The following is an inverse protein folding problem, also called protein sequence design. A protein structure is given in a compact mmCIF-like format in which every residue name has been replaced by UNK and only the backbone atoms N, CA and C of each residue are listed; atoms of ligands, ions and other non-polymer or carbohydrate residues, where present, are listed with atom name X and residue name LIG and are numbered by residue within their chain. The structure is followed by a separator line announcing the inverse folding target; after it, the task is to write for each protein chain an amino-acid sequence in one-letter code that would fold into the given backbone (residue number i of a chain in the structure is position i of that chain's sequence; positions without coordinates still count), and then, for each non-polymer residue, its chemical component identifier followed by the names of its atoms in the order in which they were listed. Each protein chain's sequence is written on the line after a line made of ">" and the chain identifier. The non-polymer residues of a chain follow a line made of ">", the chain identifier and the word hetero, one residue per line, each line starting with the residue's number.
data_IF_546942828952
#
_entry.id   IF_546942828952
#
_cell.length_a   1.000
_cell.length_b   1.000
_cell.length_c   1.000
_cell.angle_alpha   90.00
_cell.angle_beta   90.00
_cell.angle_gamma   90.00
#
_symmetry.space_group_name_H-M   'P 1'
#
loop_
_entity.id
_entity.type
_entity.pdbx_description
1 polymer ?
#
# COMPACT_ATOMS: atom_id res chain seq x y z
N UNK A 1 18.50 11.87 -4.03
CA UNK A 1 16.93 11.21 -4.78
C UNK A 1 16.73 11.89 -5.99
N UNK A 2 17.00 10.63 -7.00
CA UNK A 2 17.00 10.80 -8.43
C UNK A 2 15.79 11.36 -8.80
N UNK A 3 15.37 12.40 -8.82
CA UNK A 3 13.89 12.72 -9.83
C UNK A 3 14.24 12.52 -10.71
N UNK A 4 13.70 11.28 -11.45
CA UNK A 4 13.13 11.04 -12.83
C UNK A 4 12.68 12.79 -13.61
N UNK A 5 13.48 12.50 -14.75
CA UNK A 5 13.02 13.86 -15.49
C UNK A 5 11.90 13.15 -16.50
N UNK A 6 10.62 13.38 -16.07
CA UNK A 6 9.58 13.49 -16.60
C UNK A 6 9.59 13.98 -18.20
N UNK A 7 9.70 13.18 -19.01
CA UNK A 7 9.22 14.59 -20.55
C UNK A 7 7.69 14.72 -20.37
N UNK A 8 7.65 15.99 -20.32
CA UNK A 8 6.20 16.93 -20.19
C UNK A 8 5.91 16.73 -21.93
N UNK A 9 5.46 15.67 -22.28
CA UNK A 9 5.00 15.57 -23.33
C UNK A 9 3.81 16.17 -24.19
N UNK A 10 3.04 17.19 -24.79
CA UNK A 10 1.84 17.37 -24.98
C UNK A 10 0.73 16.16 -25.06
N UNK A 11 -0.31 16.43 -24.76
CA UNK A 11 -1.25 15.18 -25.35
C UNK A 11 -1.29 14.93 -26.35
N UNK A 12 -1.30 14.09 -26.92
CA UNK A 12 -1.71 13.57 -28.31
C UNK A 12 -2.93 13.35 -28.77
N UNK A 13 -4.00 13.57 -28.53
CA UNK A 13 -5.65 14.04 -28.57
C UNK A 13 -6.36 14.78 -27.97
N UNK A 14 -7.41 14.92 -27.57
CA UNK A 14 -8.82 15.16 -27.08
C UNK A 14 -9.01 14.82 -25.33
N UNK A 15 -9.42 15.43 -24.61
CA UNK A 15 -9.75 14.86 -23.36
C UNK A 15 -11.16 15.57 -22.19
N UNK A 16 -11.59 14.56 -22.16
CA UNK A 16 -12.59 14.99 -21.24
C UNK A 16 -12.46 15.93 -19.68
N UNK A 17 -13.20 16.79 -19.57
CA UNK A 17 -12.49 17.18 -17.66
C UNK A 17 -14.08 17.24 -17.18
N UNK A 18 -13.33 17.31 -15.84
CA UNK A 18 -14.93 17.79 -14.77
C UNK A 18 -13.89 18.69 -14.22
N UNK A 19 -14.23 19.64 -13.61
CA UNK A 19 -13.80 20.99 -12.73
C UNK A 19 -14.62 20.61 -11.33
N UNK A 20 -14.71 20.40 -9.92
CA UNK A 20 -15.49 20.23 -8.80
C UNK A 20 -14.70 21.47 -7.89
N UNK A 21 -15.54 21.87 -7.26
CA UNK A 21 -15.13 22.90 -6.11
C UNK A 21 -14.49 21.96 -5.00
N UNK A 22 -13.46 22.28 -4.78
CA UNK A 22 -12.50 21.79 -3.35
C UNK A 22 -13.34 22.84 -1.88
N UNK A 23 -14.45 22.20 -1.31
CA UNK A 23 -15.04 22.71 -0.37
C UNK A 23 -14.72 21.84 0.87
N UNK A 24 -13.37 21.36 0.52
CA UNK A 24 -12.92 20.79 2.33
C UNK A 24 -13.03 22.08 3.13
N UNK A 25 -12.56 21.21 4.38
CA UNK A 25 -12.45 22.76 5.69
C UNK A 25 -10.82 22.72 5.42
N UNK A 26 -10.19 23.91 4.86
CA UNK A 26 -8.96 24.00 4.87
C UNK A 26 -8.47 24.65 6.15
N UNK A 27 -7.55 24.23 6.50
CA UNK A 27 -6.88 24.25 7.96
C UNK A 27 -4.99 24.64 7.26
N UNK A 28 -4.80 26.13 7.47
CA UNK A 28 -3.57 26.71 7.15
C UNK A 28 -2.31 26.34 8.10
N UNK A 29 -1.10 26.13 7.50
CA UNK A 29 -0.14 25.57 8.68
C UNK A 29 -0.11 26.90 9.41
N UNK A 30 0.88 26.73 10.73
CA UNK A 30 1.14 27.73 11.58
C UNK A 30 0.00 28.40 12.24
N UNK A 31 -1.23 28.37 11.54
CA UNK A 31 -2.54 29.89 12.42
C UNK A 31 -3.05 28.51 13.53
N UNK A 32 -3.09 28.96 14.40
CA UNK A 32 -4.07 28.63 15.61
C UNK A 32 -5.05 29.22 15.01
N UNK A 33 -6.28 28.19 14.54
CA UNK A 33 -7.66 28.26 14.01
C UNK A 33 -8.21 27.90 15.43
N UNK A 34 -7.77 28.42 16.48
CA UNK A 34 -9.12 28.11 17.89
C UNK A 34 -10.49 28.42 16.75
N UNK A 35 -11.54 27.15 17.04
CA UNK A 35 -12.77 27.16 16.18
C UNK A 35 -13.34 28.99 16.10
N UNK A 36 -13.44 29.07 14.81
CA UNK A 36 -13.76 30.17 14.53
C UNK A 36 -15.65 30.41 14.83
N UNK A 37 -15.62 31.54 15.17
CA UNK A 37 -17.19 32.01 15.44
C UNK A 37 -17.62 31.99 14.43
N UNK A 38 -17.26 31.86 13.13
CA UNK A 38 -18.18 31.19 11.75
C UNK A 38 -17.80 30.00 10.54
N UNK A 39 -17.27 29.08 10.79
CA UNK A 39 -17.21 28.15 10.72
C UNK A 39 -16.45 26.66 11.32
N UNK A 40 -16.99 25.56 10.95
CA UNK A 40 -16.67 24.40 11.49
C UNK A 40 -14.60 24.65 11.42
N UNK A 41 -13.84 23.75 12.12
CA UNK A 41 -12.68 23.84 11.51
C UNK A 41 -12.12 21.97 11.47
N UNK A 42 -11.17 21.36 10.89
CA UNK A 42 -11.01 20.33 10.08
C UNK A 42 -10.85 19.28 11.12
N UNK A 43 -10.87 19.42 12.28
CA UNK A 43 -10.92 18.82 13.78
C UNK A 43 -11.90 18.31 13.49
N UNK A 44 -13.36 19.11 13.00
CA UNK A 44 -14.54 18.85 13.16
C UNK A 44 -15.79 18.67 12.81
N UNK A 45 -15.59 19.43 11.45
CA UNK A 45 -15.74 18.38 9.75
C UNK A 45 -14.86 18.95 8.69
N UNK A 46 -13.97 17.94 8.42
CA UNK A 46 -12.95 17.82 7.35
C UNK A 46 -13.72 18.36 5.83
N UNK A 47 -14.80 17.86 5.34
CA UNK A 47 -15.67 18.43 3.89
C UNK A 47 -17.08 18.02 4.02
N UNK A 48 -17.50 18.84 3.17
CA UNK A 48 -18.88 18.69 2.77
C UNK A 48 -19.28 17.25 2.09
N UNK A 49 -20.75 16.79 2.11
CA UNK A 49 -21.35 15.45 1.59
C UNK A 49 -20.73 14.99 0.66
N UNK A 50 -20.77 16.20 -0.26
CA UNK A 50 -20.27 16.60 -2.15
C UNK A 50 -19.42 17.68 -2.33
N UNK A 51 -18.86 17.07 -3.67
CA UNK A 51 -18.23 18.51 -4.03
C UNK A 51 -18.71 18.78 -5.38
N UNK A 52 -19.57 19.74 -5.65
CA UNK A 52 -20.17 20.41 -6.51
C UNK A 52 -19.27 20.19 -8.21
N UNK A 53 -19.82 19.64 -8.89
CA UNK A 53 -19.33 20.04 -10.34
C UNK A 53 -20.11 21.24 -11.07
N UNK A 54 -18.87 21.74 -11.27
CA UNK A 54 -19.10 23.76 -11.38
C UNK A 54 -19.02 23.75 -13.17
N UNK A 55 -18.21 22.75 -14.12
CA UNK A 55 -18.11 22.97 -15.25
C UNK A 55 -17.73 21.19 -15.41
N UNK A 56 -17.80 20.93 -16.92
CA UNK A 56 -17.18 20.15 -17.30
C UNK A 56 -17.50 20.29 -18.76
N UNK A 57 -16.77 19.13 -19.48
CA UNK A 57 -16.51 19.25 -20.82
C UNK A 57 -15.27 18.36 -21.51
N UNK A 58 -15.13 18.83 -22.89
CA UNK A 58 -14.21 18.21 -23.99
C UNK A 58 -13.16 19.60 -24.55
N UNK A 59 -11.81 19.42 -23.92
CA UNK A 59 -10.57 19.77 -24.20
C UNK A 59 -9.75 19.47 -25.61
N UNK A 60 -9.39 20.06 -26.48
CA UNK A 60 -8.34 20.34 -27.56
C UNK A 60 -6.71 19.70 -26.54
N UNK A 61 -5.46 19.13 -27.22
CA UNK A 61 -4.53 18.78 -27.20
C UNK A 61 -3.99 20.01 -26.48
N UNK A 62 -3.76 20.90 -26.95
CA UNK A 62 -3.64 22.70 -26.61
C UNK A 62 -4.11 22.95 -25.35
N UNK A 63 -5.16 21.89 -24.71
CA UNK A 63 -5.84 23.02 -23.36
C UNK A 63 -7.31 23.34 -23.64
N UNK A 64 -7.69 24.05 -22.70
CA UNK A 64 -9.07 24.63 -22.87
C UNK A 64 -9.50 25.46 -21.88
N UNK A 65 -9.95 26.56 -21.68
CA UNK A 65 -10.04 27.74 -20.90
C UNK A 65 -11.63 27.21 -20.38
N UNK A 66 -11.67 27.34 -19.35
CA UNK A 66 -13.12 27.52 -18.00
C UNK A 66 -12.59 28.40 -17.26
N UNK A 67 -14.37 29.27 -17.84
CA UNK A 67 -14.11 30.22 -16.73
C UNK A 67 -15.16 29.68 -15.31
N UNK A 68 -14.70 30.34 -14.35
CA UNK A 68 -15.12 29.81 -12.31
C UNK A 68 -14.93 30.61 -11.88
N UNK A 69 -15.91 30.90 -10.77
CA UNK A 69 -15.79 31.87 -9.79
C UNK A 69 -13.78 31.65 -9.41
N UNK A 70 -13.70 32.65 -8.57
CA UNK A 70 -12.44 32.82 -7.57
C UNK A 70 -12.31 31.67 -6.58
N UNK A 71 -12.40 30.39 -6.88
CA UNK A 71 -12.42 29.67 -5.60
C UNK A 71 -11.37 28.33 -5.39
N UNK A 72 -11.87 27.49 -4.93
CA UNK A 72 -10.77 26.45 -4.70
C UNK A 72 -11.35 25.40 -5.61
N UNK A 73 -10.41 24.42 -6.58
CA UNK A 73 -11.12 23.49 -7.23
C UNK A 73 -10.11 22.54 -7.78
N UNK A 74 -10.55 21.04 -7.46
CA UNK A 74 -10.20 20.04 -8.41
C UNK A 74 -10.74 19.50 -9.84
N UNK A 75 -9.15 19.29 -10.89
CA UNK A 75 -9.77 19.96 -12.09
C UNK A 75 -9.20 18.12 -11.67
N UNK A 76 -10.62 17.12 -13.50
CA UNK A 76 -9.79 15.64 -13.29
C UNK A 76 -9.93 15.91 -14.92
N UNK A 77 -8.78 15.29 -15.08
CA UNK A 77 -8.80 15.20 -16.75
C UNK A 77 -8.69 13.43 -17.39
N UNK A 78 -9.02 13.21 -18.25
CA UNK A 78 -9.37 12.01 -18.79
C UNK A 78 -9.08 11.74 -20.20
N UNK A 79 -8.00 11.75 -21.07
CA UNK A 79 -7.70 11.66 -22.19
C UNK A 79 -8.68 10.72 -22.56
N UNK A 80 -8.85 10.48 -24.04
CA UNK A 80 -9.97 9.82 -25.11
C UNK A 80 -9.28 8.84 -25.25
N UNK A 81 -8.09 8.44 -25.48
CA UNK A 81 -7.21 6.96 -25.58
C UNK A 81 -5.97 7.33 -25.07
N UNK A 82 -5.21 6.12 -24.62
CA UNK A 82 -3.71 5.86 -24.60
C UNK A 82 -3.15 6.26 -23.32
N UNK A 83 -4.25 6.94 -22.78
CA UNK A 83 -3.75 7.04 -21.25
C UNK A 83 -4.76 7.34 -19.94
N UNK A 84 -4.25 6.81 -18.68
CA UNK A 84 -5.27 6.74 -17.41
C UNK A 84 -5.41 8.55 -17.30
N UNK A 85 -6.75 8.52 -16.13
CA UNK A 85 -7.33 9.77 -15.86
C UNK A 85 -6.53 10.35 -14.99
N UNK A 86 -6.03 11.79 -14.56
CA UNK A 86 -5.42 12.88 -13.90
C UNK A 86 -5.77 13.71 -13.17
N UNK A 87 -5.44 14.50 -12.39
CA UNK A 87 -5.93 15.45 -11.67
C UNK A 87 -4.77 16.17 -11.10
N UNK A 88 -5.43 17.86 -10.81
CA UNK A 88 -4.69 18.80 -10.40
C UNK A 88 -5.32 19.91 -9.54
N UNK A 89 -5.01 20.69 -8.45
CA UNK A 89 -5.86 21.42 -8.52
C UNK A 89 -5.14 22.87 -8.46
N UNK A 90 -6.10 23.89 -8.91
CA UNK A 90 -6.17 25.27 -9.19
C UNK A 90 -5.56 25.84 -8.05
N UNK A 91 -5.07 25.28 -6.88
CA UNK A 91 -4.33 26.26 -6.06
C UNK A 91 -3.01 25.51 -5.65
N UNK A 92 -2.11 26.41 -4.82
CA UNK A 92 -1.06 25.95 -3.70
C UNK A 92 -1.24 26.19 -2.54
N UNK A 93 -0.68 25.52 -1.46
CA UNK A 93 -0.50 26.28 0.20
C UNK A 93 1.17 26.61 -0.41
N UNK A 94 1.20 28.34 0.04
CA UNK A 94 2.39 28.62 0.14
C UNK A 94 2.56 29.17 1.38
N UNK A 95 3.90 28.94 2.21
CA UNK A 95 4.01 30.22 3.02
C UNK A 95 4.27 31.31 2.99
N UNK A 96 3.29 31.91 4.49
CA UNK A 96 3.93 33.34 4.00
C UNK A 96 5.19 33.75 4.27
N UNK A 97 5.67 34.72 3.55
CA UNK A 97 6.79 35.59 3.11
C UNK A 97 7.13 35.93 5.20
N UNK A 98 8.58 36.17 5.45
CA UNK A 98 8.71 36.45 7.13
C UNK A 98 8.01 35.96 7.96
N UNK A 99 7.95 34.59 7.57
CA UNK A 99 7.49 33.74 8.48
C UNK A 99 5.54 34.02 9.11
N UNK A 100 4.80 34.74 8.29
CA UNK A 100 3.73 35.01 7.97
C UNK A 100 2.33 34.10 7.65
N UNK A 101 1.61 34.37 7.95
CA UNK A 101 0.59 33.06 7.90
C UNK A 101 0.74 32.35 6.48
N UNK A 102 1.18 30.80 6.51
CA UNK A 102 0.22 30.37 5.16
C UNK A 102 -0.89 31.10 4.62
N UNK A 103 -0.89 30.86 3.24
CA UNK A 103 -1.98 31.61 2.06
C UNK A 103 -2.08 30.31 1.53
N UNK A 104 -3.22 30.52 0.77
CA UNK A 104 -3.88 29.72 -0.65
C UNK A 104 -3.52 30.91 -2.07
N UNK A 105 -2.80 30.46 -2.96
CA UNK A 105 -2.34 30.34 -3.77
C UNK A 105 -2.99 30.36 -4.94
N UNK A 106 -3.86 31.01 -5.28
CA UNK A 106 -4.63 30.38 -7.34
C UNK A 106 -3.21 30.11 -8.39
N UNK A 107 -3.70 29.82 -9.58
CA UNK A 107 -3.18 29.43 -10.52
C UNK A 107 -3.86 29.98 -11.62
N UNK A 108 -3.64 30.39 -12.82
CA UNK A 108 -4.35 30.53 -13.88
C UNK A 108 -4.22 30.03 -15.14
N UNK A 109 -3.35 28.91 -14.58
CA UNK A 109 -2.70 27.93 -15.46
C UNK A 109 -2.53 26.72 -14.92
N UNK A 110 -2.95 25.63 -14.59
CA UNK A 110 -3.14 24.43 -14.34
C UNK A 110 -2.59 23.28 -15.14
N UNK A 111 -1.13 22.33 -15.21
CA UNK A 111 -0.75 21.53 -15.73
C UNK A 111 -1.40 19.98 -15.16
N UNK A 112 -2.49 19.43 -15.69
CA UNK A 112 -2.85 18.32 -15.44
C UNK A 112 -1.67 17.06 -16.09
N UNK A 113 -1.18 16.45 -15.03
CA UNK A 113 -0.25 15.04 -15.60
C UNK A 113 -1.51 13.72 -15.42
N UNK A 114 -1.16 12.95 -16.60
CA UNK A 114 -1.60 11.94 -16.80
C UNK A 114 -0.96 10.68 -17.42
N UNK A 115 -0.85 9.38 -16.97
CA UNK A 115 -0.17 7.98 -16.78
C UNK A 115 -0.22 7.51 -18.20
N UNK A 116 0.41 7.40 -19.31
CA UNK A 116 0.42 6.66 -20.46
C UNK A 116 -0.04 5.02 -20.05
N UNK A 117 -0.57 4.45 -20.96
CA UNK A 117 -0.95 3.44 -20.69
C UNK A 117 0.00 2.07 -21.85
N UNK A 118 0.39 0.76 -21.82
CA UNK A 118 -0.26 0.72 -20.40
C UNK A 118 0.22 0.57 -19.23
N UNK A 119 -0.87 0.61 -17.79
CA UNK A 119 -0.14 1.04 -16.30
C UNK A 119 0.89 -0.11 -16.18
N UNK A 120 1.94 0.29 -15.26
CA UNK A 120 2.79 -0.82 -14.39
C UNK A 120 2.05 -1.43 -13.75
N UNK A 121 1.90 -3.05 -13.36
CA UNK A 121 1.19 -3.44 -12.54
C UNK A 121 1.98 -3.34 -10.73
N UNK A 122 1.09 -3.32 -10.35
CA UNK A 122 1.57 -3.14 -8.68
C UNK A 122 2.10 -4.34 -8.07
N UNK A 123 2.73 -4.46 -7.02
CA UNK A 123 3.34 -5.68 -5.64
C UNK A 123 2.82 -5.05 -4.55
N UNK A 124 2.39 -6.28 -4.05
CA UNK A 124 2.76 -6.25 -2.57
C UNK A 124 3.51 -7.25 -1.66
N UNK A 125 4.41 -6.45 -0.92
CA UNK A 125 5.37 -6.75 0.23
C UNK A 125 4.64 -6.83 1.67
N UNK A 126 4.54 -8.58 2.11
CA UNK A 126 4.01 -9.22 3.13
C UNK A 126 5.29 -9.48 4.28
N UNK A 127 4.99 -9.12 5.52
CA UNK A 127 5.97 -9.67 6.40
C UNK A 127 5.26 -10.27 7.52
N UNK A 128 5.63 -11.64 7.88
CA UNK A 128 4.74 -12.66 9.06
C UNK A 128 5.61 -12.68 9.98
N UNK A 129 5.38 -12.53 11.24
CA UNK A 129 6.57 -12.83 12.81
C UNK A 129 5.66 -13.62 13.41
N UNK A 130 6.73 -14.03 14.89
CA UNK A 130 6.53 -14.62 16.08
C UNK A 130 6.24 -12.67 16.72
N UNK A 131 5.09 -12.86 17.38
CA UNK A 131 4.84 -11.93 18.00
C UNK A 131 4.76 -12.45 19.60
N UNK A 132 6.11 -12.78 20.26
CA UNK A 132 6.20 -13.05 21.47
C UNK A 132 6.76 -12.45 22.72
N UNK A 133 7.76 -11.39 22.22
CA UNK A 133 8.51 -10.30 23.37
C UNK A 133 8.23 -9.10 22.86
N UNK A 134 7.23 -8.45 23.39
CA UNK A 134 5.93 -8.46 24.48
C UNK A 134 5.09 -8.28 23.25
N UNK A 135 4.19 -8.96 23.26
CA UNK A 135 2.84 -9.16 22.40
C UNK A 135 2.37 -7.33 21.79
N UNK A 136 2.64 -6.86 20.95
CA UNK A 136 2.37 -5.90 20.72
C UNK A 136 2.19 -5.55 18.99
N UNK A 137 2.34 -6.26 18.49
CA UNK A 137 2.26 -6.51 16.72
C UNK A 137 3.35 -5.66 15.96
N UNK A 138 4.69 -5.63 16.81
CA UNK A 138 5.92 -5.41 16.38
C UNK A 138 6.87 -6.72 16.34
N UNK A 139 7.79 -6.79 15.58
CA UNK A 139 8.68 -7.84 16.01
C UNK A 139 9.84 -7.36 16.30
N UNK A 140 10.18 -8.00 17.24
CA UNK A 140 11.18 -7.91 18.54
C UNK A 140 12.66 -8.83 17.79
N UNK A 141 13.61 -8.34 18.37
CA UNK A 141 15.00 -9.60 18.03
C UNK A 141 14.75 -10.15 19.14
N UNK A 142 14.23 -10.80 19.99
CA UNK A 142 13.71 -11.93 20.70
C UNK A 142 12.41 -12.47 20.51
N UNK A 143 11.69 -12.38 19.30
CA UNK A 143 10.37 -13.48 19.32
C UNK A 143 10.47 -15.12 19.23
N UNK A 144 11.55 -15.77 19.50
CA UNK A 144 12.03 -16.66 19.76
C UNK A 144 12.51 -17.34 21.23
N UNK A 145 12.92 -16.47 22.04
CA UNK A 145 13.26 -16.36 22.98
C UNK A 145 15.10 -15.71 23.43
N UNK A 146 15.54 -16.28 24.53
CA UNK A 146 17.10 -15.75 24.41
C UNK A 146 17.93 -16.55 23.52
N UNK A 147 19.14 -15.87 23.56
CA UNK A 147 20.52 -16.56 23.00
C UNK A 147 19.66 -17.01 21.83
N UNK A 148 20.16 -18.49 21.55
CA UNK A 148 20.17 -19.79 20.20
C UNK A 148 18.94 -20.07 19.29
N UNK A 149 17.68 -19.30 20.82
CA UNK A 149 16.44 -20.07 20.45
C UNK A 149 15.72 -18.93 19.57
N UNK A 150 16.21 -17.71 19.86
CA UNK A 150 15.77 -16.63 18.45
C UNK A 150 15.84 -16.45 17.42
N UNK A 151 14.11 -16.25 16.85
CA UNK A 151 14.24 -16.38 15.75
C UNK A 151 14.77 -15.14 14.68
N UNK A 152 15.38 -16.12 13.90
CA UNK A 152 16.36 -14.99 12.44
C UNK A 152 14.84 -13.89 12.29
N UNK A 153 15.65 -12.34 12.45
CA UNK A 153 14.59 -11.64 11.95
C UNK A 153 12.99 -11.95 12.77
N UNK A 154 12.70 -12.47 13.58
CA UNK A 154 11.50 -12.63 14.00
C UNK A 154 10.35 -13.70 12.95
N UNK A 155 10.75 -13.74 11.41
CA UNK A 155 10.04 -14.22 10.99
C UNK A 155 9.55 -15.58 10.95
N UNK A 156 8.73 -15.35 10.20
CA UNK A 156 7.39 -16.80 10.60
C UNK A 156 7.03 -17.68 9.09
N UNK A 157 8.16 -18.48 9.16
CA UNK A 157 8.36 -19.19 7.81
C UNK A 157 6.83 -20.57 7.60
N UNK A 158 6.02 -20.28 5.96
CA UNK A 158 5.64 -21.77 6.10
C UNK A 158 3.98 -20.91 5.75
N UNK A 159 3.71 -19.32 6.24
CA UNK A 159 2.62 -18.90 6.60
C UNK A 159 1.48 -18.80 5.10
N UNK A 160 0.50 -19.38 5.32
CA UNK A 160 -0.47 -19.05 3.34
C UNK A 160 -1.14 -17.65 3.47
N UNK A 161 -0.82 -16.85 2.61
CA UNK A 161 -1.33 -14.96 2.36
C UNK A 161 -2.23 -15.59 1.27
N UNK A 162 -3.62 -14.96 1.55
CA UNK A 162 -4.29 -14.32 1.07
C UNK A 162 -5.20 -12.95 0.45
N UNK A 163 -5.42 -12.75 -0.70
CA UNK A 163 -5.83 -10.91 -1.07
C UNK A 163 -6.97 -11.12 -1.37
N UNK A 164 -7.99 -10.49 -1.41
CA UNK A 164 -9.07 -9.92 -1.99
C UNK A 164 -9.09 -8.10 -2.03
N UNK A 165 -9.92 -8.37 -3.10
CA UNK A 165 -10.44 -6.50 -3.24
C UNK A 165 -11.92 -6.99 -3.24
N UNK A 166 -12.66 -5.44 -3.82
CA UNK A 166 -13.99 -5.28 -3.79
C UNK A 166 -14.97 -6.79 -4.96
N UNK A 167 -14.38 -7.52 -5.21
CA UNK A 167 -14.45 -8.56 -6.32
C UNK A 167 -14.93 -9.97 -5.18
N UNK A 168 -14.07 -9.55 -4.14
CA UNK A 168 -13.81 -11.04 -3.13
C UNK A 168 -12.42 -11.35 -3.79
N UNK A 169 -11.70 -12.88 -3.19
CA UNK A 169 -10.31 -13.69 -3.40
C UNK A 169 -10.13 -13.52 -4.60
N UNK A 170 -8.75 -12.88 -4.75
CA UNK A 170 -7.39 -13.02 -5.61
C UNK A 170 -7.16 -14.05 -5.82
N UNK A 171 -7.07 -14.53 -7.26
CA UNK A 171 -6.23 -16.14 -7.65
C UNK A 171 -5.17 -15.41 -8.32
N UNK A 172 -5.63 -14.76 -9.37
CA UNK A 172 -4.88 -14.60 -10.78
C UNK A 172 -4.10 -12.97 -10.76
N UNK A 173 -2.94 -13.17 -11.56
CA UNK A 173 -2.14 -12.11 -11.30
C UNK A 173 -2.98 -10.97 -13.14
N UNK A 174 -3.01 -9.95 -13.58
CA UNK A 174 -3.81 -9.42 -14.07
C UNK A 174 -3.08 -9.33 -15.79
N UNK A 175 -2.85 -10.76 -15.78
CA UNK A 175 -2.33 -11.05 -16.79
C UNK A 175 -3.05 -12.77 -16.91
N UNK A 176 -4.14 -13.18 -15.93
CA UNK A 176 -4.51 -13.64 -16.12
C UNK A 176 -4.24 -15.44 -15.48
N UNK A 177 -3.01 -15.11 -15.56
CA UNK A 177 -2.34 -16.80 -14.57
C UNK A 177 -2.35 -16.60 -13.45
N UNK A 178 -1.80 -17.93 -12.49
CA UNK A 178 -2.35 -17.92 -10.87
C UNK A 178 -0.88 -17.20 -10.23
N UNK A 179 -1.71 -16.49 -9.22
CA UNK A 179 -0.88 -15.53 -8.56
C UNK A 179 0.81 -16.73 -7.74
N UNK A 180 1.25 -15.94 -8.24
CA UNK A 180 3.19 -16.00 -7.68
C UNK A 180 4.09 -16.73 -9.56
N UNK A 181 3.22 -16.13 -10.68
CA UNK A 181 3.70 -16.52 -11.81
C UNK A 181 4.57 -15.26 -12.03
N UNK A 182 5.79 -15.59 -12.54
CA UNK A 182 7.01 -15.20 -13.14
C UNK A 182 7.17 -15.18 -14.45
N UNK A 183 7.91 -14.00 -14.70
CA UNK A 183 7.58 -13.30 -16.41
C UNK A 183 9.28 -12.98 -16.53
N UNK A 184 9.70 -13.82 -17.65
CA UNK A 184 10.74 -12.89 -18.07
C UNK A 184 10.54 -11.07 -18.70
N UNK A 185 11.40 -10.25 -19.17
CA UNK A 185 10.76 -9.15 -19.71
C UNK A 185 10.25 -8.74 -20.62
N UNK A 186 10.43 -9.95 -21.32
CA UNK A 186 9.39 -10.29 -22.42
C UNK A 186 8.36 -10.30 -22.57
N UNK A 187 7.26 -10.18 -20.61
CA UNK A 187 6.27 -10.85 -20.87
C UNK A 187 6.31 -12.44 -20.97
N UNK A 188 6.76 -13.17 -21.97
CA UNK A 188 6.79 -14.33 -21.64
C UNK A 188 6.71 -15.51 -20.28
N UNK A 189 6.03 -16.13 -20.20
CA UNK A 189 6.03 -16.70 -18.95
C UNK A 189 7.58 -17.76 -18.62
N UNK A 190 7.98 -17.18 -16.97
CA UNK A 190 9.24 -17.88 -16.63
C UNK A 190 8.97 -19.31 -15.93
N UNK A 191 7.87 -19.21 -15.27
CA UNK A 191 7.67 -19.85 -14.18
C UNK A 191 5.77 -19.47 -13.96
N UNK A 192 5.08 -20.89 -14.14
CA UNK A 192 3.89 -20.68 -13.57
C UNK A 192 3.69 -20.54 -12.23
N UNK A 193 2.98 -19.48 -11.52
CA UNK A 193 2.98 -19.85 -10.53
C UNK A 193 1.63 -20.47 -9.98
N UNK A 194 1.42 -21.10 -8.44
CA UNK A 194 0.52 -22.29 -7.88
C UNK A 194 -1.02 -21.38 -7.67
N UNK A 195 -0.79 -20.19 -7.84
CA UNK A 195 -2.20 -19.32 -6.75
C UNK A 195 -2.08 -19.65 -5.07
N UNK A 196 -1.01 -20.12 -5.02
CA UNK A 196 -0.95 -20.04 -3.53
C UNK A 196 0.42 -18.94 -3.19
N UNK A 197 0.27 -18.16 -2.28
CA UNK A 197 1.39 -17.79 -1.72
C UNK A 197 1.78 -18.02 0.01
N UNK A 198 2.60 -18.10 -0.32
CA UNK A 198 3.82 -18.60 1.31
C UNK A 198 4.69 -17.86 1.65
N UNK A 199 4.96 -17.10 3.17
CA UNK A 199 6.55 -16.36 3.58
C UNK A 199 7.11 -17.85 3.04
N UNK A 200 8.19 -16.78 2.99
CA UNK A 200 9.87 -17.72 2.62
C UNK A 200 10.36 -18.61 4.05
N UNK A 201 10.15 -19.40 4.00
CA UNK A 201 11.02 -20.59 4.90
C UNK A 201 12.29 -20.76 5.36
N UNK A 202 12.83 -20.94 6.20
CA UNK A 202 14.60 -21.12 6.26
C UNK A 202 14.77 -22.02 5.13
N UNK A 203 14.21 -22.97 4.92
CA UNK A 203 14.43 -24.23 3.72
C UNK A 203 14.98 -23.82 2.67
N UNK A 204 13.91 -22.48 2.08
CA UNK A 204 14.21 -22.03 1.03
C UNK A 204 14.56 -20.68 0.69
N UNK A 205 14.93 -19.96 2.13
CA UNK A 205 15.28 -18.42 2.01
C UNK A 205 16.59 -18.32 1.07
N UNK A 206 17.52 -19.17 1.08
CA UNK A 206 18.69 -19.51 0.13
C UNK A 206 18.89 -20.39 -1.16
N UNK A 207 17.68 -20.52 -1.11
CA UNK A 207 17.41 -21.47 -2.60
C UNK A 207 17.00 -20.07 -3.55
N UNK A 208 17.96 -19.62 -4.84
CA UNK A 208 17.64 -18.66 -5.70
C UNK A 208 16.60 -18.99 -6.27
N UNK A 209 16.09 -20.54 -6.63
CA UNK A 209 15.01 -20.85 -7.86
C UNK A 209 13.94 -20.29 -7.27
N UNK A 210 14.03 -20.56 -5.57
CA UNK A 210 12.72 -20.53 -4.91
C UNK A 210 12.39 -18.88 -4.28
N UNK A 211 13.49 -18.15 -4.46
CA UNK A 211 13.88 -16.78 -3.64
C UNK A 211 14.57 -15.98 -4.88
N UNK A 212 13.95 -15.65 -6.07
CA UNK A 212 14.71 -14.51 -6.66
C UNK A 212 14.41 -13.36 -6.28
N UNK A 213 13.85 -13.11 -5.26
CA UNK A 213 13.42 -11.62 -4.85
C UNK A 213 14.12 -11.31 -3.37
N UNK A 214 15.37 -12.31 -3.12
CA UNK A 214 15.97 -12.30 -2.07
C UNK A 214 14.83 -11.64 -0.42
N UNK A 215 13.95 -12.61 -0.67
CA UNK A 215 12.80 -12.43 0.84
C UNK A 215 13.71 -12.98 1.68
N UNK A 216 13.57 -12.39 3.05
CA UNK A 216 13.74 -13.07 4.44
C UNK A 216 12.97 -13.81 4.60
N UNK A 217 13.38 -14.77 5.85
CA UNK A 217 12.19 -15.60 6.20
C UNK A 217 11.18 -15.04 6.90
N UNK A 218 10.01 -15.29 6.60
CA UNK A 218 9.00 -14.54 6.88
C UNK A 218 8.16 -13.60 6.20
N UNK A 219 8.98 -13.03 5.09
CA UNK A 219 8.65 -12.34 3.75
C UNK A 219 7.64 -12.85 2.51
N UNK A 220 6.73 -12.62 2.34
CA UNK A 220 6.23 -12.66 1.12
C UNK A 220 6.36 -11.94 0.19
N UNK A 221 5.71 -11.83 -0.78
CA UNK A 221 6.01 -10.97 -2.53
C UNK A 221 4.72 -11.45 -3.20
N UNK A 222 3.64 -10.43 -3.39
CA UNK A 222 2.70 -10.90 -4.31
C UNK A 222 2.86 -9.93 -5.45
N UNK A 223 3.15 -10.09 -7.15
CA UNK A 223 3.40 -9.35 -8.06
C UNK A 223 2.36 -9.65 -9.05
N UNK A 224 2.84 -8.60 -9.79
CA UNK A 224 1.59 -8.52 -11.33
C UNK A 224 0.37 -8.61 -10.85
N UNK A 225 0.25 -7.65 -9.50
CA UNK A 225 -1.68 -7.09 -9.47
C UNK A 225 -1.88 -5.81 -10.07
N UNK A 226 -3.18 -5.41 -10.02
CA UNK A 226 -3.51 -3.95 -10.95
C UNK A 226 -3.57 -3.30 -9.23
N UNK A 227 -3.12 -1.61 -9.37
CA UNK A 227 -3.15 -0.70 -8.77
C UNK A 227 -4.47 -0.88 -8.20
N UNK A 228 -4.39 -0.60 -6.41
CA UNK A 228 -5.48 -0.60 -6.15
C UNK A 228 -5.71 -0.94 -4.82
N UNK A 229 -6.76 -1.42 -3.86
CA UNK A 229 -6.71 -1.25 -2.21
C UNK A 229 -7.00 -3.02 -2.81
N UNK A 230 -6.15 -3.44 -1.42
CA UNK A 230 -6.50 -4.93 -0.80
C UNK A 230 -6.71 -5.50 0.40
N UNK A 231 -7.62 -6.16 0.96
CA UNK A 231 -7.56 -6.48 2.03
C UNK A 231 -6.58 -7.79 1.94
N UNK A 232 -5.95 -7.73 2.65
CA UNK A 232 -4.43 -9.09 2.93
C UNK A 232 -5.12 -9.68 4.27
N UNK A 233 -4.82 -11.22 4.03
CA UNK A 233 -5.10 -12.00 5.27
C UNK A 233 -3.78 -13.00 5.56
N UNK A 234 -3.88 -13.88 6.42
CA UNK A 234 -2.78 -15.26 6.71
C UNK A 234 -3.28 -15.64 7.35
N UNK A 235 -3.14 -16.76 7.23
CA UNK A 235 -3.18 -18.19 8.12
C UNK A 235 -1.86 -18.26 8.56
N UNK A 236 -1.42 -18.68 9.46
CA UNK A 236 -0.55 -19.41 9.86
C UNK A 236 -0.14 -20.84 10.00
N UNK A 237 1.06 -21.41 10.07
CA UNK A 237 1.28 -22.67 9.80
C UNK A 237 0.27 -23.91 11.01
N UNK A 238 -0.82 -24.18 10.59
CA UNK A 238 -1.40 -25.11 11.28
C UNK A 238 -0.64 -26.63 12.05
N UNK A 239 0.03 -26.79 11.11
CA UNK A 239 0.93 -27.89 11.85
C UNK A 239 2.46 -28.02 11.77
N UNK A 240 3.12 -28.24 12.59
CA UNK A 240 4.37 -28.09 12.59
C UNK A 240 5.21 -29.26 11.74
N UNK A 241 6.63 -29.39 11.62
CA UNK A 241 7.06 -30.36 10.52
C UNK A 241 6.85 -31.69 10.62
N UNK A 242 6.74 -31.83 12.03
CA UNK A 242 6.01 -33.30 12.31
C UNK A 242 5.02 -33.98 11.97
N UNK A 243 4.02 -32.65 11.37
CA UNK A 243 2.79 -33.01 11.43
C UNK A 243 1.72 -32.75 12.91
N UNK A 244 2.37 -32.22 13.74
CA UNK A 244 1.62 -31.95 15.24
C UNK A 244 0.85 -30.51 14.60
N UNK A 245 -0.30 -30.90 15.56
CA UNK A 245 -1.43 -29.50 14.97
C UNK A 245 -0.26 -28.40 16.12
N UNK A 246 -0.30 -27.25 15.72
CA UNK A 246 -0.39 -25.75 16.67
C UNK A 246 -1.41 -24.55 16.28
N UNK A 247 -1.18 -24.39 17.24
CA UNK A 247 -2.19 -23.22 17.56
C UNK A 247 -1.77 -21.80 18.09
N UNK A 248 -2.49 -20.71 16.96
CA UNK A 248 -2.06 -19.66 17.00
C UNK A 248 -2.95 -18.76 17.21
N UNK A 249 -2.99 -17.40 18.05
CA UNK A 249 -3.45 -16.03 17.85
C UNK A 249 -2.65 -15.11 16.92
N UNK A 250 -3.34 -14.49 16.32
CA UNK A 250 -2.93 -13.20 15.77
C UNK A 250 -3.12 -12.05 16.35
N UNK A 251 -2.22 -11.20 17.03
CA UNK A 251 -2.34 -10.41 18.34
C UNK A 251 -2.74 -9.44 18.13
N UNK A 252 -2.63 -8.44 16.77
CA UNK A 252 -3.66 -6.99 16.56
C UNK A 252 -3.48 -6.95 15.47
N UNK A 253 -4.73 -6.26 14.67
CA UNK A 253 -4.55 -4.94 13.48
C UNK A 253 -4.82 -3.67 13.77
N UNK A 254 -4.71 -2.91 12.90
CA UNK A 254 -5.18 -1.70 12.91
C UNK A 254 -6.87 -1.52 12.39
N UNK A 255 -6.88 -2.62 11.35
CA UNK A 255 -8.23 -2.67 10.97
C UNK A 255 -9.19 -2.98 11.60
N UNK A 256 -8.90 -3.63 12.91
CA UNK A 256 -10.11 -4.12 13.97
C UNK A 256 -10.62 -5.65 13.45
N UNK A 257 -10.48 -6.06 12.42
CA UNK A 257 -10.21 -7.15 11.77
C UNK A 257 -8.96 -8.24 11.61
N UNK A 258 -9.39 -9.69 11.03
CA UNK A 258 -8.01 -10.18 10.37
C UNK A 258 -7.15 -9.70 9.46
N UNK A 259 -7.83 -9.07 9.13
CA UNK A 259 -7.64 -8.63 7.41
C UNK A 259 -6.93 -7.44 7.73
N UNK A 260 -5.76 -6.81 7.02
CA UNK A 260 -5.07 -5.49 7.14
C UNK A 260 -4.76 -5.18 5.59
N UNK A 261 -5.20 -3.56 5.46
CA UNK A 261 -5.38 -3.17 4.59
C UNK A 261 -4.25 -2.63 3.55
N UNK A 262 -3.58 -3.09 1.96
CA UNK A 262 -2.55 -3.02 1.40
C UNK A 262 -3.04 -1.69 0.13
N UNK A 263 -2.69 -1.23 0.47
CA UNK A 263 -2.73 0.28 -0.79
C UNK A 263 -1.94 0.23 -1.78
N UNK A 264 -2.03 -0.31 -3.32
CA UNK A 264 -0.57 -0.12 -3.98
C UNK A 264 -0.76 0.85 -5.16
N UNK A 265 -0.16 1.44 -5.71
CA UNK A 265 -0.10 2.04 -7.20
C UNK A 265 0.85 1.52 -8.18
N UNK A 266 0.44 2.19 -9.45
CA UNK A 266 1.37 1.40 -10.61
C UNK A 266 2.91 1.57 -10.11
N UNK A 267 3.64 0.74 -10.44
CA UNK A 267 4.95 0.74 -10.21
C UNK A 267 5.42 0.58 -8.69
N UNK A 268 4.52 0.21 -7.89
CA UNK A 268 4.84 0.68 -6.78
C UNK A 268 6.33 -0.63 -5.75
N UNK A 269 6.98 0.17 -5.71
CA UNK A 269 8.40 -0.22 -4.55
C UNK A 269 8.03 -1.22 -3.95
N UNK A 270 8.86 -2.46 -3.24
CA UNK A 270 8.99 -3.72 -2.34
C UNK A 270 8.34 -2.99 -1.03
N UNK A 271 9.03 -1.77 -0.94
CA UNK A 271 8.99 -0.75 0.39
C UNK A 271 8.15 0.23 0.61
N UNK A 272 7.28 0.06 1.56
CA UNK A 272 5.90 1.01 1.83
C UNK A 272 6.17 1.90 2.86
N UNK A 273 6.01 3.17 2.74
CA UNK A 273 6.07 4.22 3.54
C UNK A 273 4.47 4.98 3.67
N UNK A 274 4.11 4.63 5.39
CA UNK A 274 2.89 5.49 5.15
C UNK A 274 2.32 6.95 5.95
N UNK A 275 3.43 7.83 4.87
CA UNK A 275 3.60 9.15 4.94
C UNK A 275 4.57 9.63 5.75
N UNK A 276 5.09 8.88 6.58
CA UNK A 276 6.17 9.11 8.22
C UNK A 276 6.92 7.91 8.40
N UNK A 277 7.64 8.27 8.91
CA UNK A 277 8.91 7.07 9.77
C UNK A 277 10.34 6.81 8.32
N UNK A 278 10.40 5.13 8.91
CA UNK A 278 10.94 4.53 8.36
C UNK A 278 10.23 3.39 7.43
N UNK A 279 10.45 3.22 6.02
CA UNK A 279 9.99 2.24 5.36
C UNK A 279 9.93 0.74 5.61
N UNK A 280 8.76 0.09 5.90
CA UNK A 280 8.68 -1.39 5.91
C UNK A 280 8.20 -1.77 4.54
N UNK A 281 7.66 -3.06 4.96
CA UNK A 281 6.12 -4.39 4.10
C UNK A 281 5.31 -3.29 3.86
N UNK A 282 4.43 -3.48 2.78
CA UNK A 282 2.72 -3.10 2.92
C UNK A 282 2.17 -3.61 4.22
N UNK A 283 2.34 -4.88 4.44
CA UNK A 283 1.60 -5.26 5.80
C UNK A 283 2.34 -6.37 6.20
N UNK A 284 2.06 -6.25 7.78
CA UNK A 284 2.97 -7.10 8.81
C UNK A 284 1.70 -7.79 9.65
N UNK A 285 2.01 -9.11 10.14
CA UNK A 285 1.10 -9.83 10.38
C UNK A 285 1.99 -10.55 11.64
N UNK A 286 1.76 -10.43 12.67
CA UNK A 286 2.02 -10.60 14.15
C UNK A 286 1.10 -11.90 14.99
N UNK A 287 1.99 -13.14 14.93
CA UNK A 287 1.48 -14.24 15.46
C UNK A 287 1.91 -14.98 17.06
N UNK A 288 1.01 -14.74 17.49
CA UNK A 288 1.62 -15.87 19.05
C UNK A 288 1.00 -17.31 19.03
N UNK A 289 2.20 -17.71 19.00
CA UNK A 289 1.94 -19.25 19.30
C UNK A 289 1.73 -19.30 20.80
N UNK A 290 -0.01 -20.73 20.91
CA UNK A 290 0.01 -20.98 22.50
C UNK A 290 -0.03 -22.51 22.39
N UNK A 291 -0.13 -23.17 21.41
CA UNK A 291 -0.02 -24.37 21.85
C UNK A 291 1.13 -25.21 20.48
N UNK A 292 1.40 -26.69 20.48
CA UNK A 292 1.85 -26.69 22.37
C UNK A 292 2.71 -25.90 22.63
N UNK A 293 3.08 -26.10 23.99
CA UNK A 293 4.07 -25.15 24.67
C UNK A 293 5.31 -25.30 24.49
N UNK A 294 5.78 -26.03 24.45
CA UNK A 294 7.13 -26.85 24.00
C UNK A 294 7.51 -26.11 22.73
N UNK A 295 8.62 -26.51 22.17
CA UNK A 295 9.43 -26.35 20.84
C UNK A 295 8.40 -27.40 20.00
N UNK A 296 8.14 -26.47 18.76
CA UNK A 296 7.56 -26.67 17.60
C UNK A 296 8.91 -26.69 16.15
N UNK A 297 8.93 -27.68 15.32
CA UNK A 297 9.56 -27.21 14.62
C UNK A 297 8.83 -26.55 13.33
N UNK A 298 8.84 -25.82 12.84
CA UNK A 298 7.97 -24.90 11.83
C UNK A 298 8.52 -24.67 10.75
N UNK A 299 8.66 -25.10 9.34
CA UNK A 299 9.33 -24.08 7.80
C UNK A 299 10.49 -24.97 8.24
N UNK A 300 11.37 -25.41 9.08
CA UNK A 300 12.83 -25.08 9.59
C UNK A 300 13.09 -24.16 10.57
N UNK A 301 12.73 -23.24 10.99
CA UNK A 301 12.30 -23.10 12.34
C UNK A 301 12.24 -23.85 13.74
N UNK A 302 12.31 -23.73 14.96
CA UNK A 302 11.85 -23.93 15.89
C UNK A 302 11.23 -22.61 16.75
N UNK A 303 9.86 -22.76 17.13
CA UNK A 303 9.23 -22.30 17.67
C UNK A 303 8.36 -22.42 18.99
N UNK A 304 8.46 -21.69 20.17
CA UNK A 304 8.00 -22.26 21.50
C UNK A 304 7.23 -21.18 22.13
N UNK A 305 6.14 -21.63 22.87
CA UNK A 305 5.52 -20.10 23.96
C UNK A 305 6.70 -20.07 24.51
N UNK A 306 6.82 -18.42 25.09
CA UNK A 306 8.24 -18.01 26.38
C UNK A 306 7.13 -18.52 27.49
N UNK A 307 8.38 -18.55 28.24
CA UNK A 307 7.27 -18.73 29.77
C UNK A 307 6.70 -17.66 30.31
N UNK A 308 6.41 -16.34 29.72
CA UNK A 308 5.65 -15.30 30.16
C UNK A 308 4.53 -14.81 29.28
N UNK A 309 4.03 -16.40 28.10
CA UNK A 309 2.83 -15.52 27.37
C UNK A 309 2.01 -16.92 28.36
#
# INVERSE_FOLDING_TARGET
>A
MRYGIHAITTLPGTFRYIVEEDNSTLNLPQTIQIVPPSGPSSTLAIHKSYAPVVSSGTGATSGVNVSVPDQRYFITVLPDSGYALGGASNYSIQPGANNGPAAVVYKDTVTVQVAQHPLPSAQISIFVHVDHNPINNTWDQHDGGVGNDAIANGGLGGASVRIADAGGQVLTDVFGNPLGTRYNPDMSIAQVGTGVITTMTVRDVNDPLKNPYGLKVGEAIIKNISPGKYGVTVVPPQFDDNSNPVTWIQTSTIEGTKTIDAWVKANEPKIFIEGFGQGFNHVAFGFLKVSPAGPSPIAGQSVKVLPWN
#
